data_IF_935125783090
#
_entry.id   IF_935125783090
#
_cell.length_a   1.000
_cell.length_b   1.000
_cell.length_c   1.000
_cell.angle_alpha   90.00
_cell.angle_beta   90.00
_cell.angle_gamma   90.00
#
_symmetry.space_group_name_H-M   'P 1'
#
loop_
_entity.id
_entity.type
_entity.pdbx_description
1 polymer ?
#
# COMPACT_ATOMS: atom_id res chain seq x y z
N UNK A 1 6.79 -69.25 -50.54
CA UNK A 1 7.48 -68.45 -49.16
C UNK A 1 6.56 -68.00 -48.06
N UNK A 2 5.73 -68.27 -47.26
CA UNK A 2 4.79 -68.30 -46.40
C UNK A 2 5.28 -66.96 -45.29
N UNK A 3 4.99 -65.36 -45.30
CA UNK A 3 5.47 -64.53 -44.57
C UNK A 3 4.24 -64.94 -43.12
N UNK A 4 5.42 -64.58 -42.36
CA UNK A 4 5.07 -65.58 -40.61
C UNK A 4 4.65 -63.69 -40.06
N UNK A 5 3.47 -63.27 -40.06
CA UNK A 5 3.17 -62.20 -38.89
C UNK A 5 3.43 -62.07 -37.83
N UNK A 6 4.20 -61.57 -37.36
CA UNK A 6 4.43 -61.26 -35.61
C UNK A 6 3.53 -60.46 -35.12
N UNK A 7 2.72 -60.66 -33.87
CA UNK A 7 2.44 -59.72 -33.01
C UNK A 7 2.79 -58.89 -32.26
N UNK A 8 3.35 -57.65 -32.13
CA UNK A 8 4.11 -57.52 -30.92
C UNK A 8 2.81 -56.67 -30.38
N UNK A 9 2.91 -57.80 -28.65
CA UNK A 9 2.24 -56.84 -27.57
C UNK A 9 2.97 -55.89 -27.12
N UNK A 10 1.72 -54.57 -27.01
CA UNK A 10 2.38 -53.12 -26.51
C UNK A 10 1.94 -53.10 -24.72
N UNK A 11 2.72 -53.10 -23.94
CA UNK A 11 2.52 -53.23 -22.47
C UNK A 11 1.98 -51.70 -22.57
N UNK A 12 0.61 -51.62 -21.88
CA UNK A 12 -0.07 -50.55 -21.47
C UNK A 12 0.82 -50.04 -20.30
N UNK A 13 1.05 -49.03 -20.12
CA UNK A 13 1.28 -48.31 -19.49
C UNK A 13 0.76 -47.34 -18.19
N UNK A 14 0.15 -47.82 -17.29
CA UNK A 14 -0.50 -46.82 -16.52
C UNK A 14 -0.07 -46.16 -16.11
N UNK A 15 -0.42 -44.74 -16.23
CA UNK A 15 0.33 -43.50 -15.36
C UNK A 15 -0.21 -43.77 -14.10
N UNK A 16 -0.22 -44.49 -13.08
CA UNK A 16 -0.89 -43.50 -11.31
C UNK A 16 0.09 -42.47 -11.52
N UNK A 17 -0.74 -40.79 -12.07
CA UNK A 17 -0.37 -39.44 -11.59
C UNK A 17 -0.55 -39.30 -9.78
N UNK A 18 0.70 -39.69 -9.12
CA UNK A 18 0.45 -39.57 -8.30
C UNK A 18 0.24 -38.08 -7.99
N UNK A 19 -1.25 -37.71 -7.87
CA UNK A 19 -1.31 -35.91 -7.20
C UNK A 19 -0.26 -35.58 -6.04
N UNK A 20 1.08 -34.64 -6.45
CA UNK A 20 1.86 -34.31 -5.52
C UNK A 20 1.18 -33.13 -4.63
N UNK A 21 1.22 -33.48 -3.54
CA UNK A 21 0.67 -32.71 -2.79
C UNK A 21 1.21 -30.99 -3.25
N UNK A 22 0.73 -30.02 -4.29
CA UNK A 22 1.34 -28.61 -4.15
C UNK A 22 1.35 -28.27 -3.19
N UNK A 23 2.10 -28.09 -2.34
CA UNK A 23 2.27 -27.19 -1.40
C UNK A 23 2.51 -25.84 -2.10
N UNK A 24 1.86 -24.72 -1.40
CA UNK A 24 1.25 -23.51 -2.26
C UNK A 24 2.74 -22.72 -1.81
N UNK A 25 3.20 -22.22 -3.07
CA UNK A 25 4.87 -21.97 -3.19
C UNK A 25 4.79 -20.81 -2.00
N UNK A 26 6.02 -20.70 -0.90
CA UNK A 26 5.84 -19.95 0.33
C UNK A 26 6.37 -18.61 -0.60
N UNK A 27 5.74 -17.32 -0.42
CA UNK A 27 5.85 -15.96 -0.96
C UNK A 27 7.19 -15.63 -1.02
N UNK A 28 8.07 -15.41 -2.45
CA UNK A 28 9.10 -14.73 -2.78
C UNK A 28 8.87 -13.40 -2.03
N UNK A 29 9.29 -13.32 -0.84
CA UNK A 29 9.04 -11.57 -0.39
C UNK A 29 10.38 -10.45 -1.48
N UNK A 30 9.34 -9.79 -2.33
CA UNK A 30 10.40 -8.98 -3.35
C UNK A 30 10.89 -8.18 -2.63
N UNK A 31 10.75 -7.07 -1.66
CA UNK A 31 11.12 -5.91 -0.73
C UNK A 31 10.32 -5.87 0.66
N UNK A 32 11.15 -4.98 1.55
CA UNK A 32 10.54 -4.34 2.69
C UNK A 32 10.92 -2.95 2.49
N UNK A 33 9.69 -1.92 2.92
CA UNK A 33 10.53 -0.32 3.03
C UNK A 33 9.56 -0.06 4.47
N UNK A 34 10.58 0.26 5.09
CA UNK A 34 10.56 1.18 6.37
C UNK A 34 9.85 2.80 5.92
N UNK A 35 8.86 2.82 6.91
CA UNK A 35 8.62 4.70 6.77
C UNK A 35 9.13 5.25 7.62
N UNK A 36 9.69 6.40 7.98
CA UNK A 36 10.50 6.08 8.87
C UNK A 36 9.85 7.01 10.02
N UNK A 37 10.02 6.45 11.12
CA UNK A 37 9.53 7.06 12.36
C UNK A 37 9.88 6.35 13.92
N UNK A 38 10.13 7.41 14.85
CA UNK A 38 10.14 7.27 16.31
C UNK A 38 9.09 8.18 17.36
N UNK A 39 8.79 6.73 17.81
CA UNK A 39 7.51 6.84 18.91
C UNK A 39 8.48 6.87 20.11
N UNK A 40 8.76 8.70 20.91
CA UNK A 40 9.32 8.20 21.68
C UNK A 40 8.42 8.84 23.10
N UNK A 41 8.06 8.16 24.53
CA UNK A 41 7.49 8.17 25.46
C UNK A 41 7.27 9.82 25.68
N UNK A 42 7.57 10.51 25.55
CA UNK A 42 7.31 12.00 26.07
C UNK A 42 6.42 12.62 25.32
N UNK A 43 6.03 12.22 24.37
CA UNK A 43 5.34 12.79 23.41
C UNK A 43 5.29 12.68 22.10
N UNK A 44 4.12 12.89 20.99
CA UNK A 44 4.13 12.66 19.84
C UNK A 44 5.47 13.65 18.95
N UNK A 45 6.05 13.39 19.42
CA UNK A 45 7.64 14.28 19.25
C UNK A 45 7.95 13.76 17.80
N UNK A 46 7.83 12.73 16.96
CA UNK A 46 8.40 11.75 16.42
C UNK A 46 7.79 11.99 14.79
N UNK A 47 9.09 11.40 13.69
CA UNK A 47 8.10 10.71 12.36
C UNK A 47 7.33 9.85 12.51
N UNK A 48 6.26 9.73 12.18
CA UNK A 48 5.86 8.15 12.47
C UNK A 48 4.84 8.06 11.16
N UNK A 49 4.56 7.26 10.60
CA UNK A 49 3.87 6.86 9.10
C UNK A 49 2.83 5.37 9.68
N UNK A 50 2.11 5.25 9.25
CA UNK A 50 1.05 4.22 8.82
C UNK A 50 0.40 3.74 7.60
N UNK A 51 0.86 2.69 7.04
CA UNK A 51 -0.31 2.30 6.03
C UNK A 51 -2.04 1.89 6.02
N UNK A 52 -2.64 2.76 5.91
CA UNK A 52 -4.32 1.86 6.13
C UNK A 52 -5.40 1.71 5.15
N UNK A 53 -4.58 2.12 3.73
CA UNK A 53 -5.36 1.45 2.40
C UNK A 53 -4.55 1.33 1.61
N UNK A 54 -4.88 0.33 0.78
CA UNK A 54 -4.23 -0.54 -0.22
C UNK A 54 -5.27 -0.99 -1.09
N UNK A 55 -4.28 -0.84 -2.65
CA UNK A 55 -5.10 -1.30 -4.10
C UNK A 55 -4.66 -1.28 -4.80
N UNK A 56 -4.92 -2.16 -6.19
CA UNK A 56 -3.88 -2.72 -7.23
C UNK A 56 -4.70 -2.43 -8.75
N UNK A 57 -3.85 -2.02 -9.42
CA UNK A 57 -4.64 -1.95 -10.41
C UNK A 57 -4.10 -3.00 -11.49
N UNK A 58 -4.97 -3.07 -13.08
CA UNK A 58 -4.81 -4.13 -13.88
C UNK A 58 -3.33 -4.67 -14.22
N UNK A 59 -2.51 -3.51 -14.48
CA UNK A 59 -0.97 -4.09 -14.63
C UNK A 59 -0.38 -4.34 -13.53
N UNK A 60 -0.92 -4.42 -12.12
CA UNK A 60 -0.41 -5.05 -11.31
C UNK A 60 0.98 -3.72 -10.12
N UNK A 61 0.44 -3.00 -10.55
CA UNK A 61 0.77 -1.62 -9.91
C UNK A 61 0.29 -1.64 -8.49
N UNK A 62 0.73 -1.18 -7.58
CA UNK A 62 0.65 -0.78 -5.63
C UNK A 62 -0.41 0.45 -5.10
N UNK A 63 -1.13 0.75 -5.20
CA UNK A 63 -1.58 1.98 -4.61
C UNK A 63 -1.32 1.80 -2.95
N UNK A 64 -0.80 2.70 -2.37
CA UNK A 64 -0.63 2.53 -0.90
C UNK A 64 -1.26 3.93 -0.19
N UNK A 65 -2.32 4.54 0.95
CA UNK A 65 -2.43 5.47 1.43
C UNK A 65 -2.88 4.85 2.76
N UNK A 66 -2.62 6.12 3.76
CA UNK A 66 -2.09 6.58 5.11
C UNK A 66 -2.03 7.34 5.67
N UNK A 67 -1.77 7.97 7.12
CA UNK A 67 -1.28 8.76 7.86
C UNK A 67 0.24 9.07 8.46
N UNK A 68 0.73 10.05 8.14
CA UNK A 68 2.42 10.45 8.66
C UNK A 68 2.31 11.92 9.37
N UNK A 69 3.19 11.69 9.87
CA UNK A 69 3.52 12.94 11.30
C UNK A 69 4.81 12.63 10.58
N UNK A 70 5.08 14.19 10.63
CA UNK A 70 7.42 14.83 10.26
C UNK A 70 7.24 14.43 8.80
N UNK A 71 8.68 13.80 8.60
CA UNK A 71 8.76 13.93 7.27
C UNK A 71 8.83 12.07 6.95
N UNK A 72 7.94 12.12 5.64
CA UNK A 72 7.45 10.38 5.30
C UNK A 72 8.48 10.23 3.96
N UNK A 73 9.27 9.60 3.69
CA UNK A 73 10.57 9.22 2.62
C UNK A 73 9.43 8.07 2.21
N UNK A 74 9.67 7.60 0.59
CA UNK A 74 9.45 6.32 -0.04
C UNK A 74 10.27 6.22 -1.09
N UNK A 75 11.00 5.67 -1.19
CA UNK A 75 12.16 5.44 -1.85
C UNK A 75 13.04 6.88 -2.21
N UNK A 76 13.15 7.45 -2.76
CA UNK A 76 13.81 8.83 -3.34
C UNK A 76 12.92 10.33 -3.10
N UNK A 77 10.99 9.57 -2.96
CA UNK A 77 10.27 10.51 -3.16
C UNK A 77 10.06 11.34 -1.45
N UNK A 78 10.24 12.14 -0.99
CA UNK A 78 10.27 12.42 -0.09
C UNK A 78 8.80 13.59 0.10
N UNK A 79 7.94 13.65 1.18
CA UNK A 79 6.82 14.13 1.54
C UNK A 79 6.65 14.79 3.33
N UNK A 80 7.17 16.16 3.39
CA UNK A 80 7.03 16.88 4.40
C UNK A 80 5.98 17.01 4.85
N UNK A 81 5.55 16.40 6.44
CA UNK A 81 3.95 17.09 6.59
C UNK A 81 3.93 18.47 6.87
N UNK A 82 2.79 18.75 6.49
CA UNK A 82 2.36 20.47 7.06
C UNK A 82 2.36 20.71 8.44
N UNK A 83 2.53 19.72 9.50
CA UNK A 83 2.67 20.06 11.20
C UNK A 83 3.84 18.92 11.35
N UNK A 84 4.40 19.73 12.47
CA UNK A 84 5.28 18.62 13.24
C UNK A 84 4.61 17.33 14.44
N UNK A 85 3.62 17.00 14.40
CA UNK A 85 2.73 16.53 15.22
C UNK A 85 1.08 16.53 14.91
N UNK A 86 0.29 16.48 15.60
CA UNK A 86 -1.22 16.34 15.26
C UNK A 86 -1.90 17.63 14.90
N UNK A 87 -2.57 17.68 13.76
CA UNK A 87 -3.51 16.52 13.39
C UNK A 87 -2.39 15.76 12.36
N UNK A 88 -2.35 14.53 12.08
CA UNK A 88 -1.53 13.56 10.63
C UNK A 88 -2.08 14.23 9.84
N UNK A 89 -0.85 13.96 8.34
CA UNK A 89 -1.75 14.41 6.97
C UNK A 89 -1.60 13.05 6.41
N UNK A 90 -2.67 13.02 5.46
CA UNK A 90 -2.73 12.02 4.09
C UNK A 90 -1.61 11.65 3.68
N UNK A 91 -1.47 10.92 2.66
CA UNK A 91 -0.71 10.35 2.02
C UNK A 91 -1.46 9.43 0.73
N UNK A 92 -0.90 9.38 -0.47
CA UNK A 92 -1.25 8.55 -1.07
C UNK A 92 -0.11 8.03 -2.77
N UNK A 93 0.15 6.90 -2.49
CA UNK A 93 1.21 6.72 -3.62
C UNK A 93 1.12 5.73 -4.13
N UNK A 94 2.40 5.55 -5.32
CA UNK A 94 2.01 4.37 -6.48
C UNK A 94 3.57 3.40 -6.69
N UNK A 95 3.19 2.73 -6.28
CA UNK A 95 4.33 1.41 -6.39
C UNK A 95 4.14 0.75 -7.54
N UNK A 96 5.46 0.65 -8.25
CA UNK A 96 5.73 -0.60 -9.63
C UNK A 96 6.48 -1.21 -9.46
N UNK A 97 5.70 -2.54 -9.41
CA UNK A 97 6.68 -3.59 -8.81
C UNK A 97 8.09 -3.65 -10.21
N UNK A 98 6.89 -3.59 -10.87
CA UNK A 98 8.64 -3.82 -12.38
C UNK A 98 9.52 -3.08 -12.31
N UNK A 99 10.06 -2.03 -11.88
CA UNK A 99 10.37 -0.38 -11.64
C UNK A 99 11.55 -0.91 -10.48
N UNK A 100 10.67 -1.45 -9.34
CA UNK A 100 11.11 -1.36 -8.02
C UNK A 100 10.90 -0.30 -7.72
N UNK A 101 10.21 0.94 -7.72
CA UNK A 101 9.88 2.02 -7.64
C UNK A 101 8.75 2.59 -7.33
N UNK A 102 8.57 3.65 -6.40
CA UNK A 102 7.68 4.83 -6.52
C UNK A 102 7.26 5.81 -7.54
N UNK A 103 6.33 5.57 -8.63
CA UNK A 103 5.86 6.52 -9.52
C UNK A 103 6.05 7.85 -8.99
N UNK A 104 4.82 8.02 -8.00
CA UNK A 104 4.72 8.96 -7.49
C UNK A 104 4.27 9.15 -5.81
N UNK A 105 4.00 9.85 -5.32
CA UNK A 105 3.54 10.33 -4.04
C UNK A 105 2.81 11.62 -3.90
N UNK A 106 1.77 11.86 -3.39
CA UNK A 106 1.23 13.11 -3.21
C UNK A 106 0.28 12.91 -1.74
N UNK A 107 0.64 14.06 -0.69
CA UNK A 107 0.41 14.82 0.13
C UNK A 107 -1.25 15.51 0.53
N UNK A 108 -2.20 14.78 1.07
CA UNK A 108 -3.11 15.77 1.33
C UNK A 108 -2.82 16.25 2.77
N UNK A 109 -2.43 17.65 2.50
CA UNK A 109 -2.20 18.48 3.62
C UNK A 109 -3.30 19.05 4.70
N UNK A 110 -3.04 18.87 5.72
CA UNK A 110 -4.07 19.22 7.23
C UNK A 110 -3.80 20.54 7.75
N UNK A 111 -4.74 21.00 8.26
CA UNK A 111 -4.54 22.37 8.81
C UNK A 111 -3.86 21.82 10.03
N UNK A 112 -3.29 22.48 10.97
CA UNK A 112 -2.93 22.67 12.34
C UNK A 112 -3.91 22.78 13.35
N UNK A 113 -4.14 22.02 14.50
CA UNK A 113 -5.16 22.09 15.38
C UNK A 113 -4.32 21.85 16.73
N UNK A 114 -4.75 23.04 17.80
CA UNK A 114 -4.09 22.77 18.94
C UNK A 114 -5.37 22.13 19.90
N UNK A 115 -4.47 21.13 20.11
CA UNK A 115 -5.98 19.86 20.93
C UNK A 115 -5.09 20.27 22.64
N UNK A 116 -6.29 20.46 23.16
CA UNK A 116 -6.08 20.83 24.93
C UNK A 116 -5.26 19.83 25.49
N UNK A 117 -4.08 20.10 26.41
CA UNK A 117 -3.34 18.26 26.94
C UNK A 117 -4.09 17.55 27.46
N UNK A 118 -3.78 16.41 27.25
CA UNK A 118 -4.81 15.02 27.72
C UNK A 118 -5.82 14.49 26.47
N UNK A 119 -6.05 15.50 25.33
CA UNK A 119 -6.89 15.31 24.24
C UNK A 119 -6.41 13.95 23.21
N UNK A 120 -6.55 13.13 23.19
CA UNK A 120 -5.76 12.09 21.98
C UNK A 120 -6.79 12.28 20.95
N UNK A 121 -6.16 13.16 19.48
CA UNK A 121 -7.48 13.57 18.83
C UNK A 121 -7.31 12.24 17.69
N UNK A 122 -8.69 11.88 16.99
CA UNK A 122 -8.16 10.84 16.13
C UNK A 122 -7.85 11.82 14.69
N UNK A 123 -6.67 11.20 14.79
CA UNK A 123 -6.24 11.89 13.44
C UNK A 123 -6.98 11.54 11.84
N UNK A 124 -6.88 12.58 10.96
CA UNK A 124 -7.10 12.26 9.79
C UNK A 124 -6.51 10.72 9.12
N UNK A 125 -7.54 10.04 8.46
CA UNK A 125 -7.68 8.45 8.21
C UNK A 125 -7.86 8.38 6.56
N UNK A 126 -7.15 7.74 5.74
CA UNK A 126 -7.33 6.99 4.75
C UNK A 126 -7.67 5.76 5.05
N UNK A 127 -9.17 5.23 4.95
CA UNK A 127 -9.49 4.44 5.54
C UNK A 127 -9.76 3.41 4.04
N UNK A 128 -10.11 3.46 2.86
CA UNK A 128 -10.58 3.22 1.40
C UNK A 128 -10.11 3.83 0.33
N UNK A 129 -9.10 2.90 -1.11
CA UNK A 129 -8.69 3.34 -1.94
C UNK A 129 -9.50 2.05 -2.85
N UNK A 130 -10.21 2.78 -3.70
CA UNK A 130 -11.03 1.99 -5.11
C UNK A 130 -9.97 3.06 -6.16
N UNK A 131 -10.10 2.36 -7.19
CA UNK A 131 -9.63 2.63 -8.39
C UNK A 131 -10.17 2.36 -9.43
N UNK A 132 -10.23 3.30 -10.57
CA UNK A 132 -10.95 3.31 -11.76
C UNK A 132 -10.25 3.97 -13.15
N UNK A 133 -9.64 2.91 -14.07
CA UNK A 133 -8.21 3.18 -14.71
C UNK A 133 -7.42 4.11 -14.42
N UNK A 134 -7.12 5.00 -14.44
CA UNK A 134 -6.54 5.98 -13.46
C UNK A 134 -6.41 6.55 -12.73
N UNK A 135 -7.71 6.83 -12.38
CA UNK A 135 -8.70 7.55 -11.08
C UNK A 135 -8.25 6.90 -9.70
N UNK A 136 -7.74 7.60 -9.12
CA UNK A 136 -7.64 6.91 -7.56
C UNK A 136 -8.76 7.87 -6.83
N UNK A 137 -9.07 7.05 -6.02
CA UNK A 137 -10.55 7.69 -5.30
C UNK A 137 -9.85 7.12 -3.68
N UNK A 138 -10.18 8.07 -2.97
CA UNK A 138 -9.64 8.09 -1.50
C UNK A 138 -10.75 8.38 -0.35
N UNK A 139 -11.38 7.39 0.36
CA UNK A 139 -12.28 7.69 1.37
C UNK A 139 -11.88 7.44 2.79
N UNK A 140 -12.14 8.42 3.77
CA UNK A 140 -11.96 8.56 4.99
C UNK A 140 -12.96 9.65 5.83
N UNK A 141 -11.67 9.84 6.74
CA UNK A 141 -12.21 11.32 7.48
C UNK A 141 -11.25 12.14 7.76
N UNK A 142 -11.47 13.18 7.87
CA UNK A 142 -10.84 14.33 8.57
C UNK A 142 -11.38 15.30 9.37
N UNK A 143 -10.70 15.42 10.73
CA UNK A 143 -11.50 16.57 11.84
C UNK A 143 -10.91 17.67 11.82
N UNK A 144 -10.24 18.27 11.07
CA UNK A 144 -10.11 19.73 10.59
C UNK A 144 -10.95 20.78 10.17
N UNK A 145 -10.17 21.61 9.93
CA UNK A 145 -11.30 22.77 9.07
C UNK A 145 -11.22 22.69 7.77
N UNK A 146 -9.85 22.30 7.33
CA UNK A 146 -9.63 21.70 6.11
C UNK A 146 -8.53 20.87 5.73
N UNK A 147 -9.10 19.72 4.80
CA UNK A 147 -8.11 19.11 4.04
C UNK A 147 -7.65 19.13 2.63
N UNK A 148 -6.47 19.54 2.06
CA UNK A 148 -5.99 20.18 0.57
C UNK A 148 -4.92 19.35 -0.14
N UNK A 149 -5.27 18.86 -0.87
CA UNK A 149 -4.37 18.72 -2.31
C UNK A 149 -4.13 19.17 -3.37
N UNK A 150 -3.19 20.16 -3.33
CA UNK A 150 -2.96 20.70 -4.38
C UNK A 150 -3.42 22.02 -4.15
N UNK A 151 -4.24 22.39 -5.45
CA UNK A 151 -5.08 24.01 -5.52
C UNK A 151 -6.82 22.84 -5.09
N UNK A 152 -7.03 21.68 -4.93
CA UNK A 152 -8.31 21.43 -4.05
C UNK A 152 -8.36 21.33 -2.89
N UNK A 153 -9.18 21.97 -1.89
CA UNK A 153 -9.63 21.60 -0.69
C UNK A 153 -10.97 21.61 -0.22
N UNK A 154 -10.92 20.42 0.15
CA UNK A 154 -12.14 20.06 1.40
C UNK A 154 -12.72 20.74 2.59
N UNK A 155 -13.44 21.39 2.55
CA UNK A 155 -13.71 21.95 4.22
C UNK A 155 -14.59 21.34 5.18
N UNK A 156 -14.36 21.12 6.27
CA UNK A 156 -16.07 20.81 6.87
C UNK A 156 -16.58 21.51 7.33
N UNK A 157 -17.82 21.50 6.94
CA UNK A 157 -19.37 22.62 6.95
C UNK A 157 -19.54 22.91 8.58
#
# INVERSE_FOLDING_TARGET
MKKLSVLFMAPLFLMLSLSQPSYGQAPAWQMALATPGVFNSSGFTGSGSSVSATATDASGNVYVAGGFIGTLTLGNLTLPASSTGYPVDIFVAKWVPASGTFAWAVRLASTPRSFPSGSFPFGNRAERLALDGTSVYVGGSFNEPSLSAGSTTLTNA
#
